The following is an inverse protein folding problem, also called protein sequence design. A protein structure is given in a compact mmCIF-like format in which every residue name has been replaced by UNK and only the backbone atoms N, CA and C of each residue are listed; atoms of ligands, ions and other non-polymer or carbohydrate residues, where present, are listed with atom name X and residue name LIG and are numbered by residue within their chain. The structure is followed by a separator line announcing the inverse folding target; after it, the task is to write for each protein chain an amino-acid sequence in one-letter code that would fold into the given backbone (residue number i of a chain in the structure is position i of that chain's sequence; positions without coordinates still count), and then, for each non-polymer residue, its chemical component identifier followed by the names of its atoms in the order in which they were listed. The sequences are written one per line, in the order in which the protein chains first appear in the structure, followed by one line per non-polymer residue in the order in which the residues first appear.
data_IF_085116464128
#
_entry.id   IF_085116464128
#
_cell.length_a   1.000
_cell.length_b   1.000
_cell.length_c   1.000
_cell.angle_alpha   90.00
_cell.angle_beta   90.00
_cell.angle_gamma   90.00
#
_symmetry.space_group_name_H-M   'P 1'
#
loop_
_entity.id
_entity.type
_entity.pdbx_description
1 polymer ?
#
# COMPACT_ATOMS: atom_id res chain seq x y z
N UNK A 1 51.44 -40.89 8.37
CA UNK A 1 50.61 -39.33 9.04
C UNK A 1 49.49 -39.30 7.04
N UNK A 2 49.65 -39.10 6.14
CA UNK A 2 49.17 -38.69 5.02
C UNK A 2 47.70 -39.55 5.00
N UNK A 3 47.71 -40.91 4.95
CA UNK A 3 46.03 -41.92 4.94
C UNK A 3 45.23 -41.22 6.13
N UNK A 4 45.62 -40.85 7.74
CA UNK A 4 45.05 -40.70 8.57
C UNK A 4 44.54 -39.46 8.40
N UNK A 5 44.81 -38.75 7.72
CA UNK A 5 44.63 -37.23 7.51
C UNK A 5 43.36 -37.54 6.66
N UNK A 6 43.30 -37.97 5.49
CA UNK A 6 42.88 -38.19 4.23
C UNK A 6 41.09 -38.83 4.88
N UNK A 7 41.40 -39.91 5.45
CA UNK A 7 40.16 -40.33 6.16
C UNK A 7 39.72 -39.49 7.07
N UNK A 8 40.36 -38.99 7.88
CA UNK A 8 39.19 -37.90 8.76
C UNK A 8 38.42 -36.57 8.02
N UNK A 9 39.30 -36.26 6.78
CA UNK A 9 38.68 -35.22 6.02
C UNK A 9 37.62 -35.97 5.20
N UNK A 10 37.70 -37.23 5.08
CA UNK A 10 36.36 -37.92 4.36
C UNK A 10 35.32 -38.11 5.52
N UNK A 11 35.44 -38.65 6.64
CA UNK A 11 34.58 -39.29 7.59
C UNK A 11 33.47 -37.41 7.82
N UNK A 12 34.47 -35.90 8.27
CA UNK A 12 34.07 -35.07 8.52
C UNK A 12 33.37 -34.41 6.79
N UNK A 13 33.87 -34.52 6.20
CA UNK A 13 32.47 -34.30 4.71
C UNK A 13 31.81 -35.24 4.71
N UNK A 14 31.52 -36.67 4.97
CA UNK A 14 30.25 -37.39 5.15
C UNK A 14 29.42 -37.00 6.60
N UNK A 15 30.32 -36.43 7.63
CA UNK A 15 29.34 -36.28 8.68
C UNK A 15 28.61 -34.78 8.23
N UNK A 16 29.39 -33.40 7.60
CA UNK A 16 28.64 -32.56 7.23
C UNK A 16 27.36 -32.70 6.01
N UNK A 17 27.49 -33.99 5.14
CA UNK A 17 26.33 -34.32 3.83
C UNK A 17 25.51 -34.61 4.46
N UNK A 18 25.27 -35.67 5.97
CA UNK A 18 24.41 -36.09 6.76
C UNK A 18 23.37 -34.94 7.16
N UNK A 19 24.18 -34.00 8.13
CA UNK A 19 23.60 -32.50 8.29
C UNK A 19 22.73 -31.88 7.54
N UNK A 20 23.68 -31.79 6.40
CA UNK A 20 22.93 -31.18 5.54
C UNK A 20 21.45 -31.59 5.17
N UNK A 21 21.71 -32.93 4.78
CA UNK A 21 20.32 -33.72 4.55
C UNK A 21 19.44 -34.18 5.67
N UNK A 22 19.47 -33.80 6.70
CA UNK A 22 18.81 -34.19 8.07
C UNK A 22 18.01 -32.56 8.02
N UNK A 23 18.76 -31.40 8.10
CA UNK A 23 18.44 -30.30 7.97
C UNK A 23 16.99 -30.09 7.24
N UNK A 24 17.86 -30.39 5.53
CA UNK A 24 16.66 -29.87 4.42
C UNK A 24 15.26 -31.12 4.50
N UNK A 25 15.46 -32.39 5.28
CA UNK A 25 14.43 -33.26 5.80
C UNK A 25 13.38 -32.86 6.59
N UNK A 26 14.31 -32.01 7.56
CA UNK A 26 13.15 -31.23 8.64
C UNK A 26 12.29 -30.26 8.59
N UNK A 27 12.95 -29.26 7.14
CA UNK A 27 11.86 -27.97 7.23
C UNK A 27 11.30 -28.62 6.31
N UNK A 28 11.51 -29.43 5.28
CA UNK A 28 10.08 -30.27 4.44
C UNK A 28 9.18 -31.00 5.47
N UNK A 29 9.44 -31.13 5.84
CA UNK A 29 8.70 -32.19 7.07
C UNK A 29 8.09 -31.23 8.19
N UNK A 30 8.50 -29.89 8.13
CA UNK A 30 8.08 -28.83 9.47
C UNK A 30 6.52 -28.24 8.20
N UNK A 31 6.36 -28.49 6.57
CA UNK A 31 5.73 -27.51 5.50
C UNK A 31 6.20 -26.74 4.96
N UNK A 32 7.24 -26.63 5.20
CA UNK A 32 7.93 -25.57 4.63
C UNK A 32 9.10 -25.88 3.13
N UNK A 33 9.06 -24.50 2.50
CA UNK A 33 10.24 -24.82 1.77
C UNK A 33 11.57 -24.60 2.24
N UNK A 34 12.93 -24.99 1.19
CA UNK A 34 14.41 -24.93 2.25
C UNK A 34 14.29 -23.20 1.56
N UNK A 35 13.96 -22.57 0.37
CA UNK A 35 14.31 -21.52 0.04
C UNK A 35 13.63 -20.17 1.07
N UNK A 36 12.29 -20.74 1.47
CA UNK A 36 11.46 -20.06 2.26
C UNK A 36 12.04 -19.76 4.08
N UNK A 37 12.58 -21.28 4.61
CA UNK A 37 13.12 -20.72 5.58
C UNK A 37 14.68 -20.21 5.31
N UNK A 38 15.02 -20.03 4.40
CA UNK A 38 16.35 -19.31 4.13
C UNK A 38 16.47 -17.82 4.49
N UNK A 39 14.82 -17.18 3.62
CA UNK A 39 14.66 -16.18 3.51
C UNK A 39 13.91 -15.53 5.23
N UNK A 40 13.54 -16.10 5.54
CA UNK A 40 12.82 -15.84 6.61
C UNK A 40 14.05 -16.09 7.71
N UNK A 41 15.04 -16.68 7.72
CA UNK A 41 16.68 -16.36 8.16
C UNK A 41 16.97 -14.85 8.45
N UNK A 42 16.99 -14.81 7.14
CA UNK A 42 17.52 -13.20 6.40
C UNK A 42 16.92 -12.37 7.09
N UNK A 43 15.35 -12.48 6.90
CA UNK A 43 14.27 -11.46 7.39
C UNK A 43 13.92 -11.25 8.75
N UNK A 44 14.68 -12.40 10.04
CA UNK A 44 14.82 -11.73 11.20
C UNK A 44 15.56 -10.93 11.53
N UNK A 45 17.13 -10.95 10.51
CA UNK A 45 17.99 -9.74 10.94
C UNK A 45 17.20 -7.69 10.51
N UNK A 46 17.23 -8.20 9.23
CA UNK A 46 15.59 -7.24 9.08
C UNK A 46 14.60 -6.85 10.20
N UNK A 47 14.01 -7.35 10.56
CA UNK A 47 12.94 -7.68 11.88
C UNK A 47 13.49 -6.58 13.07
N UNK A 48 14.47 -6.94 13.17
CA UNK A 48 15.09 -6.56 14.49
C UNK A 48 15.73 -4.79 13.83
N UNK A 49 16.11 -4.75 13.17
CA UNK A 49 16.13 -3.48 12.56
C UNK A 49 15.09 -2.54 12.08
N UNK A 50 13.85 -3.33 11.69
CA UNK A 50 13.02 -2.53 11.34
C UNK A 50 12.05 -2.10 12.97
N UNK A 51 12.02 -3.09 13.95
CA UNK A 51 11.84 -3.12 15.56
C UNK A 51 12.58 -1.71 15.91
N UNK A 52 13.83 -1.63 16.26
CA UNK A 52 14.03 0.01 16.59
C UNK A 52 13.79 0.84 15.53
N UNK A 53 13.95 0.83 14.47
CA UNK A 53 13.14 1.91 13.69
C UNK A 53 11.64 2.18 13.95
N UNK A 54 10.74 1.36 14.38
CA UNK A 54 9.48 1.28 14.46
C UNK A 54 8.94 1.96 15.99
N UNK A 55 10.17 2.00 16.61
CA UNK A 55 10.25 3.05 17.83
C UNK A 55 10.42 4.16 18.08
N UNK A 56 10.59 4.72 16.58
CA UNK A 56 11.54 6.01 16.37
C UNK A 56 11.11 6.65 15.35
N UNK A 57 9.67 5.90 14.29
CA UNK A 57 9.57 6.38 13.11
C UNK A 57 9.02 7.99 13.40
N UNK A 58 8.31 8.66 13.92
CA UNK A 58 7.61 9.90 13.60
C UNK A 58 9.36 10.78 13.61
N UNK A 59 10.43 10.21 14.14
CA UNK A 59 11.57 10.78 14.10
C UNK A 59 12.30 11.03 12.28
N UNK A 60 11.94 9.74 11.71
CA UNK A 60 12.27 9.02 10.84
C UNK A 60 12.17 10.26 9.25
N UNK A 61 12.59 10.22 8.47
CA UNK A 61 12.67 10.76 7.30
C UNK A 61 11.54 10.31 6.30
N UNK A 62 10.96 10.98 5.52
CA UNK A 62 10.48 10.66 4.41
C UNK A 62 11.04 9.37 3.89
N UNK A 63 11.97 9.55 3.34
CA UNK A 63 12.47 8.51 2.59
C UNK A 63 12.38 7.20 3.68
N UNK A 64 12.89 7.33 4.83
CA UNK A 64 13.49 6.20 5.76
C UNK A 64 12.08 5.76 6.13
N UNK A 65 11.22 6.22 6.11
CA UNK A 65 9.41 6.23 6.58
C UNK A 65 9.21 5.08 5.31
N UNK A 66 9.49 5.18 3.93
CA UNK A 66 8.63 4.36 2.64
C UNK A 66 9.95 3.57 2.67
N UNK A 67 10.95 3.33 3.09
CA UNK A 67 11.71 2.13 3.02
C UNK A 67 11.59 1.12 4.16
N UNK A 68 11.04 1.96 5.50
CA UNK A 68 10.42 1.15 6.41
C UNK A 68 8.74 -0.19 6.11
N UNK A 69 8.78 1.06 5.04
CA UNK A 69 6.77 0.11 4.88
C UNK A 69 7.52 -1.25 4.02
N UNK A 70 8.30 -0.43 2.96
CA UNK A 70 8.80 -1.44 1.84
C UNK A 70 9.58 -2.84 2.55
N UNK A 71 10.57 -2.87 3.31
CA UNK A 71 11.34 -3.99 4.07
C UNK A 71 9.94 -4.80 4.93
N UNK A 72 9.05 -3.59 5.81
CA UNK A 72 8.09 -4.35 6.48
C UNK A 72 7.31 -5.50 5.94
N UNK A 73 6.94 -5.05 4.65
CA UNK A 73 6.06 -6.08 3.50
C UNK A 73 7.17 -7.39 3.14
N UNK A 74 8.69 -7.24 2.72
CA UNK A 74 9.40 -7.96 2.35
C UNK A 74 9.63 -9.15 3.70
N UNK A 75 9.41 -8.83 5.30
CA UNK A 75 9.99 -9.21 6.26
C UNK A 75 8.63 -10.06 6.60
N UNK A 76 7.79 -9.51 6.90
CA UNK A 76 6.23 -10.12 6.59
C UNK A 76 5.85 -11.56 5.95
N UNK A 77 5.90 -11.07 4.60
CA UNK A 77 6.00 -12.08 4.00
C UNK A 77 6.83 -13.37 4.18
N UNK A 78 7.66 -13.35 4.28
CA UNK A 78 8.67 -14.68 5.00
C UNK A 78 8.44 -15.26 6.33
N UNK A 79 8.33 -14.40 6.93
CA UNK A 79 7.36 -14.94 8.58
C UNK A 79 6.06 -15.63 8.40
N UNK A 80 5.33 -14.95 7.43
CA UNK A 80 3.67 -15.73 7.15
C UNK A 80 4.28 -17.37 6.26
N UNK A 81 5.15 -17.60 5.42
CA UNK A 81 5.51 -18.71 5.32
C UNK A 81 6.19 -19.81 6.52
N UNK A 82 6.12 -19.56 7.17
CA UNK A 82 7.35 -19.99 8.51
C UNK A 82 6.04 -20.18 9.66
N UNK A 83 6.32 -21.72 10.32
CA UNK A 83 4.96 -21.66 11.25
C UNK A 83 5.09 -21.18 12.47
N UNK A 84 4.08 -20.62 13.16
CA UNK A 84 4.56 -19.19 14.31
C UNK A 84 5.41 -19.97 15.05
N UNK A 85 4.80 -21.20 15.44
CA UNK A 85 6.10 -22.16 16.62
C UNK A 85 7.71 -21.54 16.27
N UNK A 86 7.95 -21.59 15.19
CA UNK A 86 9.64 -21.02 15.00
C UNK A 86 10.14 -19.86 15.36
N UNK A 87 9.02 -19.45 15.44
CA UNK A 87 9.43 -17.81 15.84
C UNK A 87 8.61 -16.88 16.72
N UNK A 88 8.00 -17.91 17.52
CA UNK A 88 7.22 -17.40 18.73
C UNK A 88 7.92 -16.04 20.07
N UNK A 89 9.32 -16.29 20.16
CA UNK A 89 10.13 -15.66 20.84
C UNK A 89 10.34 -14.06 20.22
N UNK A 90 10.43 -14.17 18.65
CA UNK A 90 10.29 -13.08 17.83
C UNK A 90 8.87 -12.63 17.68
N UNK A 91 7.93 -12.70 18.16
CA UNK A 91 6.42 -12.66 17.90
C UNK A 91 6.05 -10.88 18.44
N UNK A 92 7.03 -11.20 19.77
CA UNK A 92 6.37 -9.37 20.10
C UNK A 92 6.95 -7.99 19.28
N UNK A 93 8.34 -8.67 18.96
CA UNK A 93 8.59 -7.57 17.54
C UNK A 93 7.85 -7.43 16.26
N UNK A 94 7.82 -8.89 16.04
CA UNK A 94 7.01 -8.93 14.74
C UNK A 94 5.63 -7.90 14.97
N UNK A 95 4.81 -8.23 16.00
CA UNK A 95 3.50 -7.13 16.06
C UNK A 95 3.85 -5.87 15.79
N UNK A 96 4.86 -5.51 16.81
CA UNK A 96 5.40 -4.15 17.02
C UNK A 96 5.40 -3.20 15.56
N UNK A 97 6.28 -4.29 14.93
CA UNK A 97 6.54 -3.80 13.47
C UNK A 97 5.35 -3.75 12.36
N UNK A 98 4.12 -4.61 12.87
CA UNK A 98 2.99 -4.75 12.21
C UNK A 98 2.02 -4.13 11.96
N UNK A 99 1.87 -3.09 13.84
CA UNK A 99 0.64 -2.28 14.39
C UNK A 99 1.29 -1.08 13.62
N UNK A 100 2.43 -0.89 13.94
CA UNK A 100 3.42 0.23 12.54
C UNK A 100 2.94 0.39 11.40
N UNK A 101 3.41 -0.82 10.61
CA UNK A 101 2.80 -0.47 9.04
C UNK A 101 1.66 -0.20 8.72
N UNK A 102 0.72 -1.17 9.78
CA UNK A 102 -0.82 -0.71 9.33
C UNK A 102 -1.27 0.11 9.41
N UNK A 103 -1.00 0.93 10.59
CA UNK A 103 -1.49 1.61 10.89
C UNK A 103 -0.71 3.12 9.69
N UNK A 104 -0.11 3.21 9.43
CA UNK A 104 0.82 3.90 8.52
C UNK A 104 0.06 3.83 7.30
N UNK A 105 0.02 2.79 6.79
CA UNK A 105 -0.37 1.97 5.41
C UNK A 105 -1.77 2.93 5.41
N UNK A 106 -2.30 2.87 6.32
CA UNK A 106 -4.05 3.00 6.94
C UNK A 106 -4.02 4.97 6.73
N UNK A 107 -2.99 5.38 6.91
CA UNK A 107 -2.98 6.81 6.36
C UNK A 107 -3.18 6.89 5.56
N UNK A 108 -2.58 6.52 4.33
CA UNK A 108 -1.80 6.53 2.80
C UNK A 108 -3.63 6.33 2.41
N UNK A 109 -3.91 5.35 2.87
CA UNK A 109 -5.38 5.08 2.22
C UNK A 109 -6.50 6.01 2.59
N UNK A 110 -6.65 6.37 4.21
CA UNK A 110 -7.77 7.60 4.21
C UNK A 110 -7.12 8.76 3.63
N UNK A 111 -5.90 9.11 3.32
CA UNK A 111 -5.52 10.56 2.65
C UNK A 111 -5.89 10.24 0.92
N UNK A 112 -5.55 9.08 0.22
CA UNK A 112 -6.19 9.12 -0.67
C UNK A 112 -7.36 9.00 -1.30
N UNK A 113 -8.46 8.58 0.14
CA UNK A 113 -9.96 8.38 -0.44
C UNK A 113 -10.22 10.01 -0.67
N UNK A 114 -9.88 10.56 0.83
CA UNK A 114 -10.10 11.99 0.83
C UNK A 114 -10.12 12.77 -0.63
N UNK A 115 -8.77 12.49 -1.44
CA UNK A 115 -8.47 13.29 -2.43
C UNK A 115 -9.72 12.69 -3.57
N UNK A 116 -9.75 11.47 -3.18
CA UNK A 116 -10.62 10.95 -4.66
C UNK A 116 -12.17 11.41 -4.46
N UNK A 117 -12.78 11.49 -3.13
CA UNK A 117 -13.57 12.18 -3.06
C UNK A 117 -13.95 13.37 -3.40
N UNK A 118 -13.10 14.41 -3.41
CA UNK A 118 -12.77 15.83 -3.74
C UNK A 118 -12.76 15.92 -5.04
N UNK A 119 -11.62 15.41 -5.60
CA UNK A 119 -11.58 14.81 -7.16
C UNK A 119 -13.20 15.01 -7.83
N UNK A 120 -14.37 14.00 -7.33
CA UNK A 120 -15.39 13.26 -7.33
C UNK A 120 -16.11 14.78 -7.36
N UNK A 121 -16.46 15.24 -6.36
CA UNK A 121 -17.33 16.28 -5.89
C UNK A 121 -16.54 17.59 -7.00
N UNK A 122 -15.35 18.07 -7.19
CA UNK A 122 -14.81 18.71 -8.25
C UNK A 122 -15.60 18.59 -9.54
N UNK A 123 -15.43 17.61 -10.14
CA UNK A 123 -16.38 17.07 -11.53
C UNK A 123 -17.54 17.31 -11.03
N UNK A 124 -18.13 16.98 -10.34
CA UNK A 124 -19.99 16.85 -10.42
C UNK A 124 -19.91 18.38 -10.39
N UNK A 125 -19.66 19.25 -9.52
CA UNK A 125 -19.49 21.21 -9.69
C UNK A 125 -19.31 21.51 -10.88
N UNK A 126 -18.06 20.73 -11.60
CA UNK A 126 -17.83 21.54 -13.65
C UNK A 126 -19.26 21.31 -14.47
N UNK A 127 -19.40 20.12 -14.25
CA UNK A 127 -20.89 19.44 -14.90
C UNK A 127 -21.87 19.91 -14.51
N UNK A 128 -22.37 20.27 -13.43
CA UNK A 128 -23.56 21.51 -12.74
C UNK A 128 -23.45 22.78 -13.53
N UNK A 129 -21.94 23.20 -13.09
CA UNK A 129 -21.73 24.44 -13.61
C UNK A 129 -22.39 25.03 -15.31
N UNK A 130 -21.06 23.63 -15.86
CA UNK A 130 -21.77 24.10 -17.55
C UNK A 130 -23.12 23.71 -17.98
N UNK A 131 -23.65 23.28 -17.46
CA UNK A 131 -25.33 22.99 -17.42
C UNK A 131 -25.97 24.22 -17.09
N UNK A 132 -25.67 24.87 -16.20
CA UNK A 132 -26.47 26.62 -15.89
C UNK A 132 -25.51 27.37 -16.82
N UNK A 133 -24.90 27.31 -17.64
CA UNK A 133 -23.88 28.75 -18.11
C UNK A 133 -25.00 28.21 -19.58
N UNK A 134 -25.19 27.01 -20.27
CA UNK A 134 -25.71 26.45 -21.41
C UNK A 134 -27.37 27.35 -21.06
N UNK A 135 -27.91 26.96 -20.23
CA UNK A 135 -29.38 27.40 -19.80
C UNK A 135 -29.21 29.34 -19.81
N UNK A 136 -28.57 29.62 -19.12
CA UNK A 136 -28.15 31.01 -19.07
C UNK A 136 -27.94 31.69 -20.02
N UNK A 137 -27.36 31.10 -21.62
CA UNK A 137 -26.78 31.41 -22.79
C UNK A 137 -28.43 31.60 -23.75
N UNK A 138 -28.82 30.33 -23.26
CA UNK A 138 -30.45 30.14 -24.11
C UNK A 138 -31.37 30.90 -23.77
N UNK A 139 -31.38 31.39 -22.51
CA UNK A 139 -32.39 32.51 -21.94
C UNK A 139 -31.91 34.09 -22.78
N UNK A 140 -30.45 34.01 -22.25
CA UNK A 140 -29.92 35.41 -23.03
C UNK A 140 -30.57 35.78 -24.62
N UNK A 141 -30.53 34.41 -25.07
CA UNK A 141 -30.80 34.39 -26.75
C UNK A 141 -32.37 34.85 -26.88
N UNK A 142 -32.72 34.25 -26.15
CA UNK A 142 -34.33 33.93 -25.96
C UNK A 142 -34.91 35.67 -25.82
N UNK A 143 -34.23 36.02 -24.76
CA UNK A 143 -35.00 37.62 -24.62
C UNK A 143 -34.46 38.75 -25.44
N UNK A 144 -33.12 38.60 -26.43
CA UNK A 144 -33.01 38.85 -27.26
C UNK A 144 -33.77 39.03 -28.19
N UNK A 145 -33.90 37.72 -28.83
CA UNK A 145 -34.96 37.61 -30.18
C UNK A 145 -35.82 38.26 -29.71
N UNK A 146 -37.00 37.90 -28.76
CA UNK A 146 -38.25 38.52 -28.27
C UNK A 146 -38.50 40.10 -28.55
N UNK A 147 -37.02 40.57 -28.16
CA UNK A 147 -37.19 42.44 -28.17
C UNK A 147 -36.78 42.74 -29.96
N UNK A 148 -36.37 41.55 -30.61
CA UNK A 148 -36.49 42.17 -32.31
C UNK A 148 -37.52 41.56 -32.58
N UNK A 149 -38.45 40.95 -32.15
CA UNK A 149 -39.87 40.55 -32.47
C UNK A 149 -41.00 41.74 -32.33
N UNK A 150 -41.58 42.16 -33.25
CA UNK A 150 -42.74 42.87 -33.10
C UNK A 150 -43.65 42.66 -31.79
N UNK A 151 -43.58 41.65 -31.28
CA UNK A 151 -44.50 41.19 -30.13
C UNK A 151 -44.54 41.99 -28.97
N UNK A 152 -43.49 43.00 -28.88
CA UNK A 152 -42.93 44.29 -27.38
C UNK A 152 -44.62 45.09 -28.12
N UNK A 153 -44.19 45.95 -29.71
CA UNK A 153 -44.83 46.57 -29.97
C UNK A 153 -46.35 46.39 -30.05
N UNK A 154 -46.73 45.11 -30.29
CA UNK A 154 -48.23 44.47 -29.82
C UNK A 154 -48.78 44.38 -28.67
N UNK A 155 -47.68 44.24 -27.70
CA UNK A 155 -48.04 44.31 -25.86
C UNK A 155 -47.75 46.01 -25.69
N UNK A 156 -47.50 47.04 -26.26
CA UNK A 156 -47.85 48.22 -25.94
C UNK A 156 -48.90 48.57 -25.86
N UNK A 157 -48.89 48.30 -27.55
CA UNK A 157 -50.49 48.86 -27.42
C UNK A 157 -51.88 48.22 -26.83
N UNK A 158 -51.51 47.08 -26.33
CA UNK A 158 -52.91 46.38 -25.61
C UNK A 158 -52.51 47.57 -23.89
N UNK A 159 -51.57 47.73 -23.40
CA UNK A 159 -51.60 48.89 -22.48
C UNK A 159 -51.39 50.14 -22.71
N UNK A 160 -52.03 50.80 -23.29
CA UNK A 160 -52.67 51.80 -24.14
C UNK A 160 -54.06 51.85 -24.67
N UNK A 161 -54.83 50.43 -24.29
CA UNK A 161 -56.03 50.79 -24.67
C UNK A 161 -56.76 50.48 -23.25
N UNK A 162 -56.28 49.96 -21.89
CA UNK A 162 -56.77 50.07 -20.42
C UNK A 162 -56.31 51.26 -19.92
#
# INVERSE_FOLDING_TARGET
MEGILITVALVLLTIIIAIVSYMVYNIRMAGMEVNDFWDFIKSTEKLKKLYAFSKIYENLDIQEQIIFIKEAEQVFSAFEKVPTKLWEDEYQKYMKVLNRYQKEKLKYWKVNEKINKQKSAAGIINIRLSKIVIILLAIYIIIHAVKDTKIIDAITKIGEII
#
